data_IF_840867629513
#
_entry.id   IF_840867629513
#
_cell.length_a   1.000
_cell.length_b   1.000
_cell.length_c   1.000
_cell.angle_alpha   90.00
_cell.angle_beta   90.00
_cell.angle_gamma   90.00
#
_symmetry.space_group_name_H-M   'P 1'
#
loop_
_entity.id
_entity.type
_entity.pdbx_description
1 polymer ?
#
# COMPACT_ATOMS: atom_id res chain seq x y z
N UNK A 1 21.86 21.14 -11.01
CA UNK A 1 21.31 21.62 -10.00
C UNK A 1 20.31 20.26 -9.14
N UNK A 2 22.02 19.60 -8.31
CA UNK A 2 21.90 18.51 -7.79
C UNK A 2 21.22 17.31 -8.54
N UNK A 3 22.32 16.12 -8.97
CA UNK A 3 21.87 15.15 -9.17
C UNK A 3 21.15 14.38 -8.04
N UNK A 4 19.72 13.68 -7.50
CA UNK A 4 18.93 12.98 -6.79
C UNK A 4 18.78 11.60 -6.98
N UNK A 5 19.28 11.05 -8.54
CA UNK A 5 18.90 9.92 -8.81
C UNK A 5 19.64 8.68 -8.24
N UNK A 6 19.89 9.24 -7.29
CA UNK A 6 20.79 7.57 -6.09
C UNK A 6 20.04 7.69 -4.62
N UNK A 7 19.01 7.93 -4.55
CA UNK A 7 18.16 7.80 -3.48
C UNK A 7 16.59 7.46 -4.06
N UNK A 8 16.23 6.29 -4.42
CA UNK A 8 15.11 6.03 -4.60
C UNK A 8 13.73 6.06 -3.37
N UNK A 9 13.50 7.10 -3.49
CA UNK A 9 12.37 7.82 -2.59
C UNK A 9 11.28 7.57 -3.69
N UNK A 10 10.97 6.27 -4.10
CA UNK A 10 10.61 6.06 -5.26
C UNK A 10 9.51 4.24 -5.12
N UNK A 11 10.06 4.18 -3.93
CA UNK A 11 9.48 2.80 -3.19
C UNK A 11 8.29 3.04 -1.96
N UNK A 12 7.79 4.14 -2.17
CA UNK A 12 6.63 4.33 -1.30
C UNK A 12 5.10 4.58 -2.29
N UNK A 13 4.79 3.18 -2.42
CA UNK A 13 3.80 3.44 -3.40
C UNK A 13 2.26 3.55 -2.09
N UNK A 14 1.51 4.13 -2.62
CA UNK A 14 0.07 3.71 -1.65
C UNK A 14 -0.58 2.20 -1.55
N UNK A 15 -0.12 1.43 -2.54
CA UNK A 15 -0.59 0.28 -2.12
C UNK A 15 0.95 -0.78 -1.46
N UNK A 16 1.63 -0.34 -1.50
CA UNK A 16 2.57 -0.82 -0.21
C UNK A 16 2.57 -1.38 0.71
N UNK A 17 1.96 -2.23 1.16
CA UNK A 17 0.96 -2.59 2.51
C UNK A 17 2.40 -3.11 3.88
N UNK A 18 3.05 -3.75 3.31
CA UNK A 18 3.62 -4.53 3.67
C UNK A 18 5.32 -4.01 4.15
N UNK A 19 5.64 -2.57 2.99
CA UNK A 19 6.81 -1.69 3.27
C UNK A 19 8.02 -1.94 2.37
N UNK A 20 7.47 -3.33 1.37
CA UNK A 20 8.65 -4.20 0.93
C UNK A 20 9.40 -3.46 -0.13
N UNK A 21 8.73 -2.74 -1.04
CA UNK A 21 9.26 -1.61 -2.08
C UNK A 21 8.45 -2.03 -3.24
N UNK A 22 8.11 -3.20 -3.05
CA UNK A 22 7.57 -3.89 -4.69
C UNK A 22 5.59 -3.84 -4.34
N UNK A 23 4.98 -3.30 -4.71
CA UNK A 23 3.31 -3.73 -4.69
C UNK A 23 2.83 -4.77 -5.59
N UNK A 24 2.22 -5.72 -4.62
CA UNK A 24 2.17 -7.67 -5.51
C UNK A 24 1.27 -8.25 -4.59
N UNK A 25 1.47 -8.84 -5.13
CA UNK A 25 0.09 -10.20 -4.53
C UNK A 25 -0.06 -10.33 -2.96
N UNK A 26 1.24 -9.96 -2.27
CA UNK A 26 1.56 -9.82 -1.05
C UNK A 26 0.86 -8.71 -0.21
N UNK A 27 0.44 -7.89 -0.75
CA UNK A 27 0.24 -6.64 0.09
C UNK A 27 -1.61 -7.07 -0.22
N UNK A 28 -2.16 -7.31 -1.49
CA UNK A 28 -3.14 -7.79 -1.78
C UNK A 28 -4.16 -8.39 -0.67
N UNK A 29 -2.83 -9.54 -0.18
CA UNK A 29 -3.48 -10.46 0.68
C UNK A 29 -3.34 -9.83 2.32
N UNK A 30 -2.45 -8.99 2.44
CA UNK A 30 -2.44 -8.61 3.59
C UNK A 30 -3.90 -7.27 3.59
N UNK A 31 -4.64 -6.73 2.95
CA UNK A 31 -5.62 -6.40 2.75
C UNK A 31 -6.97 -7.24 2.95
N UNK A 32 -6.90 -8.11 2.04
CA UNK A 32 -7.77 -9.06 2.10
C UNK A 32 -7.86 -10.23 3.63
N UNK A 33 -7.09 -9.58 4.19
CA UNK A 33 -6.69 -10.96 5.76
C UNK A 33 -7.15 -9.88 6.97
N UNK A 34 -7.19 -8.78 6.33
CA UNK A 34 -7.89 -7.81 7.44
C UNK A 34 -8.61 -7.09 7.01
N UNK A 35 -9.62 -7.45 6.08
CA UNK A 35 -11.52 -7.05 5.44
C UNK A 35 -12.21 -7.09 6.38
N UNK A 36 -13.10 -5.76 6.52
CA UNK A 36 -13.85 -5.17 7.79
C UNK A 36 -13.04 -5.08 8.95
N UNK A 37 -11.64 -5.14 9.23
CA UNK A 37 -11.26 -4.60 10.36
C UNK A 37 -11.28 -3.24 10.65
N UNK A 38 -11.81 -2.47 11.84
CA UNK A 38 -11.89 -1.22 12.23
C UNK A 38 -10.94 -0.75 13.40
N UNK A 39 -10.58 1.10 13.25
CA UNK A 39 -9.92 1.32 13.91
C UNK A 39 -8.77 1.89 13.47
N UNK A 40 -7.58 2.75 14.36
CA UNK A 40 -6.71 3.43 13.95
C UNK A 40 -5.47 2.62 13.67
N UNK A 41 -4.46 2.92 12.75
CA UNK A 41 -3.49 2.43 12.75
C UNK A 41 -3.09 0.94 11.88
N UNK A 42 -4.19 0.82 10.82
CA UNK A 42 -4.19 -0.32 10.41
C UNK A 42 -3.60 -0.17 8.85
N UNK A 43 -2.27 -0.79 8.63
CA UNK A 43 -1.13 -0.49 7.29
C UNK A 43 -2.70 -1.50 6.28
N UNK A 44 -3.23 -2.23 6.78
CA UNK A 44 -4.81 -2.38 5.46
C UNK A 44 -5.49 -1.53 5.42
N UNK A 45 -5.86 -0.40 6.02
CA UNK A 45 -6.67 0.78 6.04
C UNK A 45 -5.74 2.09 5.40
N UNK A 46 -5.64 1.63 3.61
CA UNK A 46 -4.89 2.09 3.06
C UNK A 46 -5.38 3.49 2.53
N UNK A 47 -6.60 4.05 2.45
CA UNK A 47 -6.88 5.11 2.66
C UNK A 47 -7.14 5.80 3.94
N UNK A 48 -7.18 5.34 4.83
CA UNK A 48 -7.14 5.72 6.16
C UNK A 48 -8.88 6.57 6.83
N UNK A 49 -9.50 5.56 6.09
CA UNK A 49 -11.02 6.24 6.30
C UNK A 49 -11.63 5.51 7.44
N UNK A 50 -10.65 4.38 8.43
CA UNK A 50 -11.37 3.82 9.32
C UNK A 50 -11.69 2.30 9.08
N UNK A 51 -12.04 1.87 8.05
CA UNK A 51 -12.23 0.66 7.77
C UNK A 51 -11.73 0.25 6.81
N UNK A 52 -11.02 -1.03 7.08
CA UNK A 52 -10.62 -2.25 6.00
C UNK A 52 -11.58 -2.64 5.23
N UNK A 53 -11.68 -1.74 3.76
CA UNK A 53 -13.14 -2.33 2.82
C UNK A 53 -12.62 -2.89 1.63
N UNK A 54 -13.72 -2.58 0.33
CA UNK A 54 -12.90 -2.78 -1.46
C UNK A 54 -12.52 -1.57 -1.47
N UNK A 55 -12.85 -0.35 -0.76
CA UNK A 55 -11.52 1.17 -1.34
C UNK A 55 -10.42 0.78 -0.95
N UNK A 56 -9.97 0.45 0.11
CA UNK A 56 -8.23 0.24 0.77
C UNK A 56 -7.79 -1.62 -0.62
N UNK A 57 -9.02 -1.88 -0.67
CA UNK A 57 -8.50 -3.15 -2.04
C UNK A 57 -8.05 -2.19 -3.27
N UNK A 58 -8.76 -1.56 -4.27
CA UNK A 58 -8.97 -0.76 -5.07
C UNK A 58 -7.40 0.43 -5.06
N UNK A 59 -7.18 0.56 -3.58
CA UNK A 59 -6.06 1.20 -3.61
C UNK A 59 -4.60 0.68 -3.96
N UNK A 60 -4.67 -0.52 -3.61
CA UNK A 60 -3.56 -1.39 -3.40
C UNK A 60 -3.80 -2.37 -5.45
N UNK A 61 -5.10 -2.13 -5.74
CA UNK A 61 -4.84 -2.78 -7.14
C UNK A 61 -4.59 -2.09 -7.92
N UNK A 62 -4.88 -0.37 -7.82
CA UNK A 62 -4.66 0.61 -8.91
C UNK A 62 -3.06 1.08 -9.00
N UNK A 63 -2.48 0.78 -7.64
CA UNK A 63 -0.49 0.50 -7.75
C UNK A 63 -0.83 -0.90 -7.73
N UNK A 64 -1.00 -1.77 -8.53
CA UNK A 64 -0.69 -2.71 -8.95
C UNK A 64 0.30 -3.04 -9.85
N UNK A 65 2.00 -3.27 -9.49
CA UNK A 65 2.96 -3.42 -10.47
C UNK A 65 3.98 -2.47 -9.98
N UNK A 66 3.29 -1.50 -9.45
CA UNK A 66 4.32 -0.44 -8.94
C UNK A 66 5.37 -0.54 -8.24
N UNK A 67 6.40 0.11 -7.84
CA UNK A 67 7.84 -0.44 -7.18
C UNK A 67 8.88 -1.37 -7.87
N UNK A 68 9.94 -2.01 -8.01
CA UNK A 68 10.37 -2.69 -8.77
C UNK A 68 10.36 -2.99 -9.81
#
# INVERSE_FOLDING_TARGET
>A
MLAVDNIQITGFSVGDVNMDGCVDDSDLLEVLFAFGATGAFNPADVNSDGTVDDADLLEVLFAFGEGC
#
